data_IF_112741986225
#
_entry.id   IF_112741986225
#
_cell.length_a   1.000
_cell.length_b   1.000
_cell.length_c   1.000
_cell.angle_alpha   90.00
_cell.angle_beta   90.00
_cell.angle_gamma   90.00
#
_symmetry.space_group_name_H-M   'P 1'
#
loop_
_entity.id
_entity.type
_entity.pdbx_description
1 polymer ?
#
# COMPACT_ATOMS: atom_id res chain seq x y z
N UNK A 1 9.83 36.35 -39.20
CA UNK A 1 8.86 35.49 -38.78
C UNK A 1 9.19 35.52 -37.07
N UNK A 2 9.57 36.31 -36.53
CA UNK A 2 8.17 36.87 -35.50
C UNK A 2 7.56 35.97 -34.60
N UNK A 3 7.73 36.13 -32.99
CA UNK A 3 7.38 36.86 -32.46
C UNK A 3 7.91 36.45 -30.82
N UNK A 4 8.65 37.36 -30.11
CA UNK A 4 8.66 37.18 -28.52
C UNK A 4 7.36 37.21 -28.07
N UNK A 5 7.48 37.11 -26.70
CA UNK A 5 6.08 37.55 -25.98
C UNK A 5 7.00 36.98 -24.31
N UNK A 6 6.80 38.42 -23.98
CA UNK A 6 7.11 38.48 -22.21
C UNK A 6 6.05 38.45 -21.64
N UNK A 7 6.51 38.15 -19.85
CA UNK A 7 5.92 38.72 -18.94
C UNK A 7 4.22 38.45 -18.77
N UNK A 8 4.06 37.33 -17.51
CA UNK A 8 2.98 37.73 -16.46
C UNK A 8 3.37 37.48 -15.15
N UNK A 9 3.76 37.97 -14.38
CA UNK A 9 3.85 38.09 -12.78
C UNK A 9 2.80 37.12 -12.43
N UNK A 10 3.20 36.46 -10.58
CA UNK A 10 2.65 35.76 -10.37
C UNK A 10 1.68 34.48 -10.20
N UNK A 11 2.07 33.62 -8.84
CA UNK A 11 2.02 32.66 -8.50
C UNK A 11 2.92 31.85 -8.20
N UNK A 12 4.12 31.86 -7.73
CA UNK A 12 4.64 31.02 -7.34
C UNK A 12 3.97 30.84 -6.29
N UNK A 13 3.06 29.78 -6.08
CA UNK A 13 2.50 29.08 -5.15
C UNK A 13 2.75 27.96 -5.68
N UNK A 14 3.85 26.90 -4.73
CA UNK A 14 3.85 25.36 -4.72
C UNK A 14 2.99 24.72 -5.31
N UNK A 15 2.86 24.43 -6.84
CA UNK A 15 2.30 22.98 -7.04
C UNK A 15 3.11 21.89 -6.39
N UNK A 16 2.23 21.63 -4.80
CA UNK A 16 2.68 20.82 -4.16
C UNK A 16 2.67 19.47 -5.40
N UNK A 17 4.27 19.40 -5.42
CA UNK A 17 4.62 17.88 -5.91
C UNK A 17 4.54 17.31 -5.65
N UNK A 18 3.83 16.13 -7.04
CA UNK A 18 3.07 14.98 -6.67
C UNK A 18 3.51 13.88 -5.38
N UNK A 19 2.81 14.17 -3.78
CA UNK A 19 2.83 13.26 -2.76
C UNK A 19 3.01 11.76 -3.51
N UNK A 20 3.72 11.05 -3.07
CA UNK A 20 3.63 9.47 -3.71
C UNK A 20 2.61 9.19 -4.17
N UNK A 21 2.87 8.84 -5.26
CA UNK A 21 1.87 8.19 -6.73
C UNK A 21 2.62 6.58 -6.62
N UNK A 22 1.80 6.30 -5.85
CA UNK A 22 1.30 4.57 -5.65
C UNK A 22 0.46 4.14 -5.93
N UNK A 23 0.08 2.99 -7.05
CA UNK A 23 -0.93 2.54 -7.85
C UNK A 23 -0.73 1.09 -7.23
N UNK A 24 -2.51 0.98 -6.50
CA UNK A 24 -2.70 -0.46 -5.68
C UNK A 24 -2.95 -1.13 -7.34
N UNK A 25 -2.29 -3.05 -6.50
CA UNK A 25 -2.06 -3.88 -6.60
C UNK A 25 -3.00 -5.19 -6.50
N UNK A 26 -4.41 -5.40 -7.12
CA UNK A 26 -4.65 -6.20 -6.76
C UNK A 26 -6.22 -5.64 -5.61
N UNK A 27 -7.04 -7.02 -5.00
CA UNK A 27 -7.94 -6.06 -4.18
C UNK A 27 -7.60 -5.96 -2.80
N UNK A 28 -8.59 -5.34 -1.83
CA UNK A 28 -8.22 -4.78 -0.62
C UNK A 28 -8.21 -6.30 -0.21
N UNK A 29 -6.91 -6.77 1.15
CA UNK A 29 -6.77 -7.99 2.15
C UNK A 29 -7.61 -7.06 3.25
N UNK A 30 -8.65 -7.91 3.25
CA UNK A 30 -9.94 -8.19 4.51
C UNK A 30 -9.50 -9.15 5.70
N UNK A 31 -9.15 -8.95 6.95
CA UNK A 31 -8.82 -9.70 8.08
C UNK A 31 -9.80 -10.42 8.53
N UNK A 32 -9.52 -11.29 9.09
CA UNK A 32 -10.89 -12.62 9.15
C UNK A 32 -11.80 -12.70 10.27
N UNK A 33 -11.02 -11.98 11.69
CA UNK A 33 -11.73 -11.47 12.66
C UNK A 33 -11.06 -10.68 13.29
N UNK A 34 -11.80 -10.20 14.21
CA UNK A 34 -11.30 -8.61 15.04
C UNK A 34 -11.06 -9.14 16.38
N UNK A 35 -9.30 -8.48 16.28
CA UNK A 35 -8.65 -9.19 17.58
C UNK A 35 -7.63 -9.98 17.14
N UNK A 36 -7.63 -10.93 15.73
CA UNK A 36 -5.87 -11.29 15.01
C UNK A 36 -5.15 -10.93 15.00
N UNK A 37 -5.26 -9.19 14.75
CA UNK A 37 -4.06 -8.33 14.68
C UNK A 37 -3.42 -8.88 13.12
N UNK A 38 -4.39 -8.74 12.26
CA UNK A 38 -4.40 -8.95 10.83
C UNK A 38 -3.07 -8.08 10.62
N UNK A 39 -1.83 -8.05 9.91
CA UNK A 39 -1.44 -7.09 9.45
C UNK A 39 -0.20 -6.77 10.80
N UNK A 40 0.30 -7.26 12.26
CA UNK A 40 1.26 -7.84 13.07
C UNK A 40 2.41 -7.36 11.91
N UNK A 41 2.55 -8.49 10.93
CA UNK A 41 4.06 -8.41 10.25
C UNK A 41 3.47 -8.84 9.15
N UNK A 42 4.59 -7.91 8.33
CA UNK A 42 4.21 -8.23 6.73
C UNK A 42 5.44 -7.92 5.39
N UNK A 43 5.63 -8.92 4.78
CA UNK A 43 6.60 -9.04 4.20
C UNK A 43 6.25 -9.37 3.05
N UNK A 44 6.82 -8.63 1.66
CA UNK A 44 6.83 -8.60 0.31
C UNK A 44 7.80 -9.77 -0.42
N UNK A 45 7.46 -10.11 -1.21
CA UNK A 45 8.88 -10.84 -2.39
C UNK A 45 9.91 -9.90 -2.91
N UNK A 46 10.69 -10.47 -3.38
CA UNK A 46 11.63 -9.15 -4.10
C UNK A 46 10.79 -8.85 -5.70
N UNK A 47 10.45 -9.81 -6.12
CA UNK A 47 9.41 -9.42 -7.27
C UNK A 47 8.10 -8.57 -7.31
N UNK A 48 7.83 -8.56 -5.99
CA UNK A 48 6.39 -7.47 -5.77
C UNK A 48 5.54 -8.69 -5.48
N UNK A 49 5.66 -9.54 -6.15
CA UNK A 49 4.11 -10.77 -6.93
C UNK A 49 3.37 -11.03 -5.28
N UNK A 50 4.17 -11.54 -4.24
CA UNK A 50 3.70 -12.24 -3.65
C UNK A 50 4.40 -11.31 -2.18
N UNK A 51 2.75 -12.03 -1.37
CA UNK A 51 3.06 -10.60 -0.07
C UNK A 51 2.39 -11.59 0.67
N UNK A 52 3.19 -11.96 2.06
CA UNK A 52 2.84 -12.84 3.46
C UNK A 52 2.26 -11.53 4.23
N UNK A 53 0.82 -11.75 5.50
CA UNK A 53 0.47 -11.27 6.11
C UNK A 53 0.16 -12.11 7.45
N UNK A 54 0.62 -11.78 8.54
CA UNK A 54 1.06 -12.39 9.81
C UNK A 54 -0.64 -12.28 10.87
N UNK A 55 -1.11 -12.77 11.36
CA UNK A 55 -2.36 -12.62 12.25
C UNK A 55 -1.71 -13.71 13.75
N UNK A 56 -1.21 -12.49 14.16
CA UNK A 56 -0.20 -13.01 15.40
C UNK A 56 -1.51 -13.59 16.75
N UNK A 57 -2.56 -13.28 16.71
CA UNK A 57 -3.54 -13.35 17.85
C UNK A 57 -4.80 -14.41 16.77
N UNK A 58 -4.67 -14.81 15.57
CA UNK A 58 -5.70 -15.64 15.24
C UNK A 58 -5.86 -17.16 15.69
N UNK A 59 -7.01 -17.26 16.11
CA UNK A 59 -7.61 -17.98 16.66
C UNK A 59 -8.15 -19.30 16.03
N UNK A 60 -8.01 -19.51 14.77
CA UNK A 60 -8.89 -20.65 13.79
C UNK A 60 -8.39 -21.90 13.92
N UNK A 61 -6.94 -21.83 14.57
CA UNK A 61 -6.94 -23.81 15.08
C UNK A 61 -6.96 -23.98 16.51
N UNK A 62 -6.42 -22.76 17.25
CA UNK A 62 -6.14 -22.84 18.92
C UNK A 62 -6.57 -21.31 18.98
N UNK A 63 -6.77 -21.23 20.23
CA UNK A 63 -6.90 -19.54 20.96
C UNK A 63 -5.30 -18.64 20.93
N UNK A 64 -4.96 -17.75 20.25
CA UNK A 64 -4.25 -17.22 19.73
C UNK A 64 -3.17 -17.68 19.22
N UNK A 65 -3.26 -18.69 18.71
CA UNK A 65 -1.88 -19.91 17.99
C UNK A 65 -1.46 -19.26 16.82
N UNK A 66 -1.55 -18.12 16.33
CA UNK A 66 -1.69 -17.20 15.46
C UNK A 66 -1.56 -17.96 13.91
N UNK A 67 -1.54 -16.58 12.58
CA UNK A 67 -1.12 -17.91 11.43
C UNK A 67 -0.84 -16.52 10.37
N UNK A 68 -0.09 -17.19 9.40
CA UNK A 68 0.28 -16.42 8.23
C UNK A 68 -0.82 -16.77 6.90
N UNK A 69 -0.59 -15.63 6.17
CA UNK A 69 -1.47 -16.03 4.87
C UNK A 69 -0.62 -15.36 4.02
N UNK A 70 -0.96 -15.90 2.72
CA UNK A 70 0.34 -16.02 1.69
C UNK A 70 -0.76 -15.01 0.56
N UNK A 71 -0.49 -14.20 -0.54
CA UNK A 71 -1.54 -13.55 -1.22
C UNK A 71 -0.58 -13.16 -2.30
N UNK A 72 -0.71 -13.58 -3.77
CA UNK A 72 -0.34 -13.81 -5.09
C UNK A 72 -1.08 -12.77 -5.95
N UNK A 73 -0.42 -12.11 -6.51
CA UNK A 73 -0.98 -11.52 -7.70
C UNK A 73 -0.65 -11.79 -9.43
N UNK A 74 -1.23 -12.18 -9.82
CA UNK A 74 -0.99 -12.33 -11.13
C UNK A 74 -1.91 -11.62 -12.50
#
# INVERSE_FOLDING_TARGET
MFFIRTMLFGWLWLACVPLYSQTQLGSNIIGEASGDISGGAVSLSSDGTRIVIAAVNNDGTANLAGHARIFEYS
#
